data_IF_978943616682
#
_entry.id   IF_978943616682
#
_cell.length_a   1.000
_cell.length_b   1.000
_cell.length_c   1.000
_cell.angle_alpha   90.00
_cell.angle_beta   90.00
_cell.angle_gamma   90.00
#
_symmetry.space_group_name_H-M   'P 1'
#
loop_
_entity.id
_entity.type
_entity.pdbx_description
1 polymer ?
#
# COMPACT_ATOMS: atom_id res chain seq x y z
N UNK A 1 -66.46 16.17 -36.38
CA UNK A 1 -66.38 15.44 -35.54
C UNK A 1 -65.28 14.19 -35.79
N UNK A 2 -64.68 14.11 -34.30
CA UNK A 2 -63.67 13.45 -34.28
C UNK A 2 -63.71 11.68 -34.88
N UNK A 3 -62.45 11.20 -34.78
CA UNK A 3 -60.75 11.69 -34.32
C UNK A 3 -59.79 11.24 -35.01
N UNK A 4 -58.63 11.82 -34.83
CA UNK A 4 -57.22 11.72 -35.43
C UNK A 4 -56.50 10.74 -34.68
N UNK A 5 -55.77 10.15 -35.49
CA UNK A 5 -54.99 8.79 -34.62
C UNK A 5 -53.93 9.47 -33.75
N UNK A 6 -53.72 8.54 -32.39
CA UNK A 6 -52.40 9.34 -31.39
C UNK A 6 -51.07 9.15 -32.06
N UNK A 7 -50.90 10.50 -31.80
CA UNK A 7 -49.38 10.26 -32.07
C UNK A 7 -48.25 9.93 -31.08
N UNK A 8 -47.33 9.22 -31.33
CA UNK A 8 -46.20 8.70 -30.54
C UNK A 8 -45.30 9.59 -29.52
N UNK A 9 -45.36 9.43 -28.56
CA UNK A 9 -44.35 10.26 -27.65
C UNK A 9 -42.98 10.44 -28.01
N UNK A 10 -42.50 11.67 -27.94
CA UNK A 10 -41.55 12.49 -28.39
C UNK A 10 -40.22 11.31 -28.10
N UNK A 11 -39.37 10.33 -28.62
CA UNK A 11 -38.02 9.80 -28.02
C UNK A 11 -37.00 11.35 -27.09
N UNK A 12 -36.88 10.80 -25.60
CA UNK A 12 -36.09 11.86 -25.42
C UNK A 12 -34.98 11.84 -25.81
N UNK A 13 -34.52 13.17 -26.19
CA UNK A 13 -33.21 13.39 -26.82
C UNK A 13 -31.86 13.10 -25.52
N UNK A 14 -30.91 12.13 -25.70
CA UNK A 14 -29.49 12.14 -25.24
C UNK A 14 -28.91 13.22 -25.33
N UNK A 15 -29.26 14.17 -24.54
CA UNK A 15 -27.65 15.11 -24.69
C UNK A 15 -28.43 16.49 -24.33
N UNK A 16 -28.49 16.92 -22.75
CA UNK A 16 -27.83 17.82 -21.89
C UNK A 16 -27.93 17.29 -20.50
N UNK A 17 -26.36 16.50 -20.62
CA UNK A 17 -25.61 16.57 -19.00
C UNK A 17 -25.94 17.70 -18.55
N UNK A 18 -26.81 17.75 -17.11
CA UNK A 18 -26.81 19.34 -16.86
C UNK A 18 -25.46 20.19 -16.59
N UNK A 19 -24.76 21.09 -16.84
CA UNK A 19 -23.42 21.17 -15.86
C UNK A 19 -23.48 21.51 -14.47
N UNK A 20 -22.72 20.66 -14.20
CA UNK A 20 -22.58 20.04 -13.01
C UNK A 20 -22.19 21.22 -12.05
N UNK A 21 -23.13 22.06 -11.11
CA UNK A 21 -23.06 22.74 -10.85
C UNK A 21 -22.36 22.66 -9.50
N UNK A 22 -21.44 22.78 -9.36
CA UNK A 22 -20.05 22.42 -7.89
C UNK A 22 -19.08 22.50 -8.89
N UNK A 23 -17.72 22.76 -7.44
CA UNK A 23 -16.77 22.14 -6.84
C UNK A 23 -16.48 21.18 -8.37
N UNK A 24 -15.58 20.96 -9.35
CA UNK A 24 -14.78 19.80 -9.57
C UNK A 24 -15.02 18.74 -9.06
N UNK A 25 -15.05 17.27 -9.04
CA UNK A 25 -14.84 16.57 -8.40
C UNK A 25 -12.98 16.11 -8.48
N UNK A 26 -12.08 16.57 -7.19
CA UNK A 26 -10.94 16.98 -7.43
C UNK A 26 -10.92 15.46 -5.86
N UNK A 27 -10.22 15.06 -6.00
CA UNK A 27 -9.65 13.79 -5.54
C UNK A 27 -8.99 14.23 -4.50
N UNK A 28 -8.73 14.70 -2.74
CA UNK A 28 -8.59 15.19 -2.11
C UNK A 28 -7.96 14.07 -1.18
N UNK A 29 -6.57 14.33 -1.33
CA UNK A 29 -5.45 13.55 -0.41
C UNK A 29 -4.58 14.40 0.56
N UNK A 30 -4.54 14.01 2.19
CA UNK A 30 -4.53 14.53 2.95
C UNK A 30 -3.27 13.54 3.44
N UNK A 31 -2.25 14.37 3.51
CA UNK A 31 -0.38 13.91 3.20
C UNK A 31 -0.23 12.89 5.20
N UNK A 32 -0.21 11.96 5.13
CA UNK A 32 0.37 11.08 6.57
C UNK A 32 1.85 10.66 6.99
N UNK A 33 1.87 11.57 7.46
CA UNK A 33 3.25 11.40 7.81
C UNK A 33 3.95 10.00 8.14
N UNK A 34 3.18 9.22 9.04
CA UNK A 34 3.21 8.42 10.29
C UNK A 34 1.72 7.26 9.64
N UNK A 35 2.42 6.30 9.59
CA UNK A 35 1.59 4.95 10.07
C UNK A 35 1.83 4.06 10.76
N UNK A 36 0.46 3.36 11.03
CA UNK A 36 0.85 2.85 12.36
C UNK A 36 1.18 0.86 11.36
N UNK A 37 1.85 0.10 12.58
CA UNK A 37 2.40 -1.42 12.01
C UNK A 37 0.82 -1.97 11.15
N UNK A 38 0.27 -1.71 12.00
CA UNK A 38 -1.60 -2.39 11.47
C UNK A 38 -1.90 -2.06 9.94
N UNK A 39 -1.78 -0.38 9.65
CA UNK A 39 -1.95 0.03 8.21
C UNK A 39 -0.80 -0.44 7.39
N UNK A 40 0.63 -0.53 7.56
CA UNK A 40 1.68 -1.28 7.02
C UNK A 40 1.42 -2.35 6.61
N UNK A 41 0.76 -3.54 7.40
CA UNK A 41 0.48 -4.84 7.09
C UNK A 41 -0.36 -5.13 6.22
N UNK A 42 -1.75 -4.06 6.37
CA UNK A 42 -2.71 -4.08 5.78
C UNK A 42 -2.24 -3.89 4.22
N UNK A 43 -1.75 -3.22 4.11
CA UNK A 43 -1.16 -2.61 2.68
C UNK A 43 -0.29 -3.46 1.84
N UNK A 44 0.60 -4.11 2.81
CA UNK A 44 1.52 -5.06 2.39
C UNK A 44 0.90 -6.54 1.93
N UNK A 45 -0.39 -6.39 2.40
CA UNK A 45 -1.12 -7.87 2.22
C UNK A 45 -2.31 -7.23 0.79
N UNK A 46 -2.99 -6.30 0.93
CA UNK A 46 -3.30 -6.20 -0.26
C UNK A 46 -2.45 -5.89 -1.85
N UNK A 47 -1.47 -5.61 -1.40
CA UNK A 47 0.40 -5.58 -2.81
C UNK A 47 -0.02 -7.02 -3.08
N UNK A 48 -0.09 -8.03 -2.12
CA UNK A 48 -0.42 -9.78 -2.55
C UNK A 48 1.25 -9.71 -2.70
N UNK A 49 2.48 -9.09 -2.05
CA UNK A 49 3.51 -9.18 -1.40
C UNK A 49 3.94 -10.43 -0.68
N UNK A 50 4.80 -11.39 -0.87
CA UNK A 50 5.67 -12.19 -0.12
C UNK A 50 6.37 -11.03 1.04
N UNK A 51 6.11 -11.37 2.47
CA UNK A 51 6.67 -10.54 3.28
C UNK A 51 8.62 -10.88 2.87
N UNK A 52 9.05 -12.15 2.94
CA UNK A 52 10.35 -12.15 2.99
C UNK A 52 10.78 -11.66 1.88
N UNK A 53 10.03 -11.70 0.88
CA UNK A 53 10.99 -11.28 -0.54
C UNK A 53 10.77 -9.33 -0.42
N UNK A 54 9.91 -8.93 0.11
CA UNK A 54 9.75 -7.50 0.37
C UNK A 54 10.71 -6.63 1.35
N UNK A 55 10.91 -7.83 2.71
CA UNK A 55 11.78 -7.36 2.68
C UNK A 55 13.40 -7.83 2.91
N UNK A 56 13.66 -8.66 1.67
CA UNK A 56 14.90 -8.41 0.81
C UNK A 56 15.09 -7.39 0.02
N UNK A 57 13.61 -6.80 -0.86
CA UNK A 57 14.12 -5.84 -1.68
C UNK A 57 14.10 -4.81 -1.28
N UNK A 58 14.00 -4.07 0.26
CA UNK A 58 14.00 -3.47 1.06
C UNK A 58 15.13 -2.74 1.86
N UNK A 59 15.47 -4.13 1.63
CA UNK A 59 17.27 -4.01 2.42
C UNK A 59 18.17 -4.20 1.30
N UNK A 60 17.71 -4.35 0.14
CA UNK A 60 18.53 -3.95 -1.19
C UNK A 60 18.69 -2.66 -2.04
N UNK A 61 17.68 -2.28 -1.62
CA UNK A 61 17.16 -0.97 -2.22
C UNK A 61 17.72 0.03 -1.47
N UNK A 62 17.77 0.05 -0.09
CA UNK A 62 18.40 0.96 1.42
C UNK A 62 19.95 1.07 0.77
N UNK A 63 20.51 -0.28 0.54
CA UNK A 63 21.65 -0.25 0.76
C UNK A 63 22.26 -0.36 -1.07
N UNK A 64 21.78 -0.03 -1.60
CA UNK A 64 21.21 0.55 -2.88
C UNK A 64 21.67 2.24 -2.78
N UNK A 65 20.96 2.87 -2.03
CA UNK A 65 20.73 4.25 -1.83
C UNK A 65 21.82 4.49 -1.04
N UNK A 66 22.02 3.87 -0.43
CA UNK A 66 23.79 3.81 0.51
C UNK A 66 24.77 3.79 0.17
N UNK A 67 24.86 2.79 -1.20
CA UNK A 67 26.25 2.83 -1.97
C UNK A 67 26.22 3.85 -2.76
N UNK A 68 25.36 4.25 -3.35
CA UNK A 68 25.11 5.16 -4.26
C UNK A 68 25.49 6.60 -4.11
N UNK A 69 24.91 7.05 -2.83
CA UNK A 69 25.04 8.17 -2.19
C UNK A 69 26.60 8.12 -2.15
N UNK A 70 27.38 7.13 -1.02
CA UNK A 70 28.89 7.58 -1.08
C UNK A 70 29.81 7.70 -2.52
N UNK A 71 28.89 6.72 -3.56
CA UNK A 71 30.11 6.74 -4.79
C UNK A 71 29.79 8.39 -5.37
N UNK A 72 28.65 9.08 -5.06
CA UNK A 72 28.34 10.31 -5.82
C UNK A 72 28.98 11.37 -4.55
N UNK A 73 29.65 10.74 -3.57
CA UNK A 73 30.22 12.18 -2.98
C UNK A 73 28.84 12.94 -2.39
N UNK A 74 27.79 12.35 -2.05
CA UNK A 74 26.79 12.93 -1.44
C UNK A 74 26.96 13.31 -0.23
N UNK A 75 27.55 14.09 0.34
CA UNK A 75 27.95 14.77 1.92
C UNK A 75 27.02 14.62 2.71
N UNK A 76 25.67 14.80 2.29
CA UNK A 76 24.27 15.08 3.64
C UNK A 76 23.81 13.89 3.42
N UNK A 77 23.79 13.10 5.15
CA UNK A 77 22.99 12.45 5.41
C UNK A 77 21.70 12.62 5.11
N UNK A 78 21.05 13.59 5.03
CA UNK A 78 20.24 14.11 5.30
C UNK A 78 19.12 13.62 3.56
N UNK A 79 20.19 13.97 2.78
CA UNK A 79 19.67 13.06 1.21
C UNK A 79 18.85 11.85 1.49
N UNK A 80 20.21 10.67 1.81
CA UNK A 80 19.62 9.43 2.31
C UNK A 80 18.81 9.56 2.86
N UNK A 81 18.73 10.08 4.14
CA UNK A 81 17.44 9.69 5.19
C UNK A 81 15.26 10.07 4.12
N UNK A 82 16.04 11.07 3.64
CA UNK A 82 14.68 11.29 2.83
C UNK A 82 14.47 10.77 1.25
N UNK A 83 15.74 10.01 0.55
CA UNK A 83 15.92 9.19 -0.39
C UNK A 83 14.73 7.85 0.16
N UNK A 84 15.14 7.46 1.49
CA UNK A 84 14.75 5.87 1.95
C UNK A 84 13.66 6.31 2.56
N UNK A 85 13.00 7.40 3.36
CA UNK A 85 11.44 7.28 3.53
C UNK A 85 10.46 7.72 2.17
N UNK A 86 11.15 8.21 1.07
CA UNK A 86 10.51 8.15 -0.03
C UNK A 86 10.66 6.77 -0.89
N UNK A 87 11.03 5.93 -0.39
CA UNK A 87 11.38 4.25 -1.31
C UNK A 87 10.52 3.46 -0.39
N UNK A 88 10.70 3.61 1.27
CA UNK A 88 10.03 2.74 1.76
C UNK A 88 7.86 3.26 1.62
N UNK A 89 7.76 4.63 1.42
CA UNK A 89 6.41 4.78 0.88
C UNK A 89 6.15 4.77 -0.25
N UNK A 90 6.99 4.60 -1.39
CA UNK A 90 7.06 4.07 -2.51
C UNK A 90 6.68 2.70 -2.70
N UNK A 91 7.01 2.29 -1.97
CA UNK A 91 7.26 0.24 -1.87
C UNK A 91 6.08 -0.01 -0.93
N UNK A 92 5.20 0.55 -0.20
CA UNK A 92 3.91 0.31 0.60
C UNK A 92 2.84 0.63 -0.70
N UNK A 93 2.90 1.62 -1.70
CA UNK A 93 1.61 1.98 -2.59
C UNK A 93 1.99 1.31 -3.52
N UNK A 94 2.89 0.89 -4.54
CA UNK A 94 2.70 0.22 -5.78
C UNK A 94 3.50 -1.48 -5.29
N UNK A 95 2.58 -2.26 -6.37
CA UNK A 95 3.01 -3.72 -6.16
C UNK A 95 4.43 -4.12 -7.34
N UNK A 96 4.53 -5.13 -6.10
CA UNK A 96 6.15 -5.40 -6.55
C UNK A 96 6.59 -6.00 -7.65
N UNK A 97 5.28 -6.16 -8.60
CA UNK A 97 5.59 -6.36 -10.16
C UNK A 97 5.33 -5.55 -11.10
N UNK A 98 4.66 -4.20 -10.30
CA UNK A 98 4.85 -3.19 -11.16
C UNK A 98 6.05 -2.24 -11.22
N UNK A 99 6.71 -2.42 -10.62
CA UNK A 99 8.37 -1.48 -10.89
C UNK A 99 9.13 -2.39 -9.66
N UNK A 100 10.38 -2.02 -10.68
CA UNK A 100 12.11 -2.98 -9.82
C UNK A 100 12.44 -1.98 -8.77
N UNK A 101 12.26 -2.71 -7.84
CA UNK A 101 12.99 -1.88 -6.80
C UNK A 101 14.42 -1.15 -6.91
N UNK A 102 15.53 -1.41 -7.90
CA UNK A 102 16.32 -0.63 -7.96
C UNK A 102 16.16 1.09 -8.50
N UNK A 103 15.31 0.58 -9.54
CA UNK A 103 14.55 1.64 -10.20
C UNK A 103 13.74 2.77 -9.19
N UNK A 104 13.06 2.20 -8.63
CA UNK A 104 12.49 3.13 -7.75
C UNK A 104 13.35 3.46 -6.66
N UNK A 105 14.20 2.53 -6.00
CA UNK A 105 15.42 3.41 -5.18
C UNK A 105 16.02 4.42 -6.13
N UNK A 106 16.89 4.34 -7.11
CA UNK A 106 17.40 5.21 -7.59
C UNK A 106 16.40 6.60 -7.92
N UNK A 107 15.37 6.34 -7.90
CA UNK A 107 14.18 7.17 -8.69
C UNK A 107 14.01 8.18 -6.78
N UNK A 108 14.05 7.85 -5.96
CA UNK A 108 14.15 7.86 -4.82
C UNK A 108 14.69 8.89 -4.12
N UNK A 109 16.36 9.03 -4.69
CA UNK A 109 17.37 9.21 -4.31
C UNK A 109 17.61 10.44 -5.63
N UNK A 110 17.11 10.44 -6.78
CA UNK A 110 17.15 11.63 -7.44
C UNK A 110 16.21 12.61 -7.31
N UNK A 111 14.46 12.62 -6.62
CA UNK A 111 13.89 13.42 -6.22
C UNK A 111 14.69 14.12 -4.73
N UNK A 112 14.86 12.82 -3.73
CA UNK A 112 15.68 13.33 -2.93
C UNK A 112 17.17 14.62 -2.70
N UNK A 113 17.66 14.00 -3.43
CA UNK A 113 18.44 14.88 -3.93
C UNK A 113 18.13 16.20 -4.61
N UNK A 114 17.33 16.25 -5.01
CA UNK A 114 16.09 17.68 -5.60
C UNK A 114 15.68 18.54 -4.15
N UNK A 115 15.29 17.83 -3.44
CA UNK A 115 14.63 18.49 -2.34
C UNK A 115 15.65 18.78 -1.03
N UNK A 116 16.74 18.36 -1.19
CA UNK A 116 17.75 18.55 -0.36
C UNK A 116 18.87 19.31 -0.93
N UNK A 117 18.85 20.03 -1.85
CA UNK A 117 19.75 20.79 -2.77
C UNK A 117 21.09 20.35 -3.31
N UNK A 118 20.87 18.72 -3.05
CA UNK A 118 22.16 18.01 -4.11
C UNK A 118 21.88 17.48 -5.34
N UNK A 119 21.44 18.32 -5.82
CA UNK A 119 20.70 17.74 -7.45
C UNK A 119 21.89 17.26 -7.69
N UNK A 120 21.22 16.50 -8.29
CA UNK A 120 22.52 15.70 -9.50
C UNK A 120 21.46 15.37 -10.90
N UNK A 121 22.04 15.18 -11.84
CA UNK A 121 21.25 14.31 -13.14
C UNK A 121 20.88 12.97 -12.75
N UNK A 122 19.71 12.71 -13.33
CA UNK A 122 19.39 10.60 -13.40
C UNK A 122 20.44 10.37 -13.87
N UNK A 123 20.95 10.47 -15.16
CA UNK A 123 21.85 9.62 -16.08
C UNK A 123 23.09 9.62 -15.04
N UNK A 124 23.93 10.43 -13.72
CA UNK A 124 25.14 10.72 -12.89
C UNK A 124 24.68 9.33 -12.18
N UNK A 125 23.04 9.71 -11.61
CA UNK A 125 22.77 8.22 -10.66
C UNK A 125 22.96 7.15 -11.10
N UNK A 126 22.37 7.08 -12.21
CA UNK A 126 22.53 5.46 -13.33
C UNK A 126 24.33 4.91 -13.15
N UNK A 127 25.03 6.13 -13.88
CA UNK A 127 25.90 5.74 -14.05
C UNK A 127 26.95 5.09 -12.80
N UNK A 128 26.50 6.06 -11.68
CA UNK A 128 27.16 5.57 -10.33
C UNK A 128 26.86 4.38 -9.60
N UNK A 129 25.33 4.08 -9.63
CA UNK A 129 24.98 2.70 -9.70
C UNK A 129 25.20 1.75 -10.38
N UNK A 130 25.96 2.09 -11.79
CA UNK A 130 26.45 0.98 -12.60
C UNK A 130 27.97 0.79 -12.49
N UNK A 131 28.75 1.86 -11.94
CA UNK A 131 29.89 1.52 -11.77
C UNK A 131 30.13 0.95 -10.36
N UNK A 132 29.19 0.67 -9.51
CA UNK A 132 29.33 -0.08 -8.00
C UNK A 132 28.97 -1.02 -8.37
N UNK A 133 27.98 -1.63 -9.23
CA UNK A 133 28.14 -3.07 -9.87
C UNK A 133 29.04 -3.68 -10.62
N UNK A 134 29.84 -2.89 -11.49
CA UNK A 134 30.51 -3.32 -12.35
C UNK A 134 31.78 -2.72 -12.29
N UNK A 135 32.86 -2.81 -11.13
CA UNK A 135 34.03 -1.73 -10.87
C UNK A 135 35.36 -1.78 -12.16
N UNK A 136 35.27 -3.34 -12.62
CA UNK A 136 36.14 -3.91 -13.62
C UNK A 136 35.50 -2.84 -15.11
N UNK A 137 34.57 -2.29 -15.57
CA UNK A 137 34.11 -1.92 -16.18
C UNK A 137 33.16 -0.28 -16.49
N UNK A 138 33.55 0.58 -15.62
CA UNK A 138 33.42 1.71 -15.02
C UNK A 138 33.15 2.34 -16.57
N UNK A 139 31.88 2.79 -16.72
CA UNK A 139 30.84 3.38 -17.76
C UNK A 139 30.26 5.11 -16.92
N UNK A 140 30.54 6.10 -18.42
CA UNK A 140 30.79 7.51 -18.04
C UNK A 140 28.72 7.76 -18.65
N UNK A 141 28.71 8.74 -17.64
CA UNK A 141 27.38 9.73 -17.22
C UNK A 141 26.87 10.12 -18.91
N UNK A 142 27.78 9.79 -20.23
CA UNK A 142 26.86 10.08 -21.33
C UNK A 142 26.93 9.07 -22.49
N UNK A 143 27.54 8.10 -21.62
CA UNK A 143 26.80 6.46 -22.29
C UNK A 143 25.37 6.24 -22.87
N UNK A 144 24.95 5.72 -23.93
CA UNK A 144 23.61 5.75 -24.30
C UNK A 144 22.90 4.22 -23.48
N UNK A 145 23.46 3.77 -22.66
CA UNK A 145 23.10 3.05 -22.04
C UNK A 145 22.05 3.31 -20.69
N UNK A 146 22.64 4.52 -20.70
CA UNK A 146 21.55 5.07 -19.33
C UNK A 146 20.58 6.26 -19.73
N UNK A 147 20.38 6.38 -21.22
CA UNK A 147 19.46 7.25 -21.53
C UNK A 147 18.36 6.40 -21.87
N UNK A 148 17.80 5.47 -21.97
CA UNK A 148 16.32 4.78 -21.33
C UNK A 148 15.99 4.26 -19.91
N UNK A 149 17.48 3.96 -19.25
CA UNK A 149 16.75 3.86 -17.82
C UNK A 149 16.30 5.69 -17.00
N UNK A 150 17.20 6.38 -18.22
CA UNK A 150 17.04 7.88 -17.26
C UNK A 150 15.70 8.48 -17.41
N UNK A 151 14.86 8.21 -18.89
CA UNK A 151 13.88 7.90 -18.72
C UNK A 151 12.72 7.80 -18.32
N UNK A 152 12.86 6.76 -17.32
CA UNK A 152 12.32 5.86 -16.58
C UNK A 152 12.29 6.44 -15.15
N UNK A 153 13.95 6.59 -14.59
CA UNK A 153 13.64 7.40 -13.27
C UNK A 153 12.90 9.31 -13.50
N UNK A 154 13.08 9.86 -14.36
CA UNK A 154 12.21 11.15 -14.66
C UNK A 154 10.95 10.73 -14.69
N UNK A 155 10.62 9.41 -15.22
CA UNK A 155 8.94 9.01 -15.42
C UNK A 155 8.07 8.82 -13.87
N UNK A 156 9.12 8.10 -12.65
CA UNK A 156 9.02 7.59 -11.60
C UNK A 156 9.00 8.77 -10.76
N UNK A 157 9.70 9.58 -10.83
CA UNK A 157 9.47 11.02 -10.18
C UNK A 157 7.84 11.69 -9.50
N UNK A 158 6.96 11.50 -10.87
CA UNK A 158 5.54 12.21 -10.51
C UNK A 158 5.23 11.65 -9.31
N UNK A 159 5.44 9.64 -9.59
CA UNK A 159 4.64 8.71 -8.97
C UNK A 159 5.09 9.18 -7.88
N UNK A 160 6.63 8.81 -7.62
CA UNK A 160 6.79 9.35 -5.75
C UNK A 160 6.38 10.64 -5.08
N UNK A 161 6.80 11.62 -6.05
CA UNK A 161 5.54 13.08 -5.84
C UNK A 161 4.25 12.84 -5.45
N UNK A 162 3.54 12.25 -6.02
CA UNK A 162 1.97 11.77 -6.16
C UNK A 162 1.71 10.73 -4.60
N UNK A 163 2.87 10.47 -4.18
CA UNK A 163 3.07 8.80 -3.21
C UNK A 163 3.42 9.70 -1.96
N UNK A 164 4.25 10.73 -1.84
CA UNK A 164 4.11 11.17 -0.61
C UNK A 164 3.51 12.41 -0.13
N UNK A 165 2.91 12.82 -1.26
CA UNK A 165 1.16 13.65 -1.12
C UNK A 165 2.07 14.94 -1.07
N UNK A 166 3.32 15.54 -1.78
CA UNK A 166 4.14 16.53 -2.22
C UNK A 166 4.48 17.07 -0.76
N UNK A 167 4.55 16.04 0.45
CA UNK A 167 4.93 16.28 1.64
C UNK A 167 6.32 16.22 1.57
N UNK A 168 7.04 17.47 1.67
CA UNK A 168 8.25 17.52 1.45
C UNK A 168 9.26 17.51 2.95
N UNK A 169 8.38 17.58 4.36
CA UNK A 169 9.31 17.75 5.66
C UNK A 169 9.44 16.55 6.10
N UNK A 170 10.59 15.98 5.43
CA UNK A 170 11.52 14.91 6.31
C UNK A 170 12.44 15.43 7.67
N UNK A 171 12.20 14.09 8.51
CA UNK A 171 12.24 14.11 9.96
C UNK A 171 14.26 13.71 10.04
N UNK A 172 14.85 14.40 10.55
CA UNK A 172 16.26 13.58 10.75
C UNK A 172 16.78 13.29 12.08
N UNK A 173 17.05 12.28 12.48
CA UNK A 173 17.11 11.58 13.86
C UNK A 173 18.53 12.07 14.06
N UNK A 174 19.31 12.11 13.35
CA UNK A 174 20.93 12.60 13.60
C UNK A 174 21.47 13.31 14.42
N UNK A 175 20.19 15.08 13.96
CA UNK A 175 21.05 15.98 14.57
C UNK A 175 20.21 16.39 16.26
N UNK A 176 19.26 15.27 16.42
CA UNK A 176 18.91 15.44 17.76
C UNK A 176 19.72 14.48 18.66
N UNK A 177 19.91 13.36 17.62
CA UNK A 177 21.22 12.54 18.52
C UNK A 177 22.37 13.03 19.35
N UNK A 178 23.01 14.15 18.28
CA UNK A 178 24.15 14.84 18.84
C UNK A 178 23.84 15.09 20.13
N UNK A 179 22.69 16.12 20.25
CA UNK A 179 22.32 16.50 21.19
C UNK A 179 21.84 15.75 22.53
N UNK A 180 21.05 14.96 22.39
CA UNK A 180 20.86 14.08 23.48
C UNK A 180 21.78 13.44 23.91
N UNK A 181 22.73 13.22 23.31
CA UNK A 181 23.90 12.29 23.64
C UNK A 181 24.96 13.23 24.35
N UNK A 182 25.53 14.17 23.79
CA UNK A 182 25.80 15.46 24.72
C UNK A 182 25.82 15.83 25.73
N UNK A 183 24.30 15.52 25.98
CA UNK A 183 23.33 16.26 27.20
C UNK A 183 23.69 15.18 28.63
N UNK A 184 23.64 13.81 27.84
CA UNK A 184 23.66 12.62 28.82
C UNK A 184 24.93 12.00 29.12
N UNK A 185 26.34 12.32 28.16
CA UNK A 185 26.99 11.62 28.65
C UNK A 185 28.55 12.94 28.68
N UNK A 186 28.12 13.76 27.90
CA UNK A 186 29.13 14.79 27.66
C UNK A 186 29.73 14.67 26.19
N UNK A 187 30.97 15.65 26.45
CA UNK A 187 31.56 15.82 24.84
C UNK A 187 32.66 14.25 24.51
N UNK A 188 33.19 14.22 26.18
CA UNK A 188 34.51 12.95 25.66
C UNK A 188 33.95 11.90 25.65
N UNK A 189 33.45 11.40 26.67
CA UNK A 189 32.54 10.16 26.79
C UNK A 189 31.81 9.86 25.70
N UNK A 190 31.09 10.67 25.41
CA UNK A 190 29.95 10.33 24.55
C UNK A 190 30.31 9.59 23.18
N UNK A 191 31.79 10.29 22.74
CA UNK A 191 32.19 9.92 21.27
C UNK A 191 31.96 8.89 20.92
N UNK A 192 32.78 7.61 22.26
CA UNK A 192 32.47 6.32 21.25
C UNK A 192 31.29 5.97 21.45
N UNK A 193 30.35 5.92 22.00
CA UNK A 193 28.99 5.90 22.27
C UNK A 193 28.28 6.59 21.18
N UNK A 194 28.71 7.61 20.73
CA UNK A 194 27.60 8.02 19.88
C UNK A 194 28.31 7.70 18.32
N UNK A 195 29.34 7.02 18.13
CA UNK A 195 29.61 6.63 16.79
C UNK A 195 28.71 5.17 16.77
N UNK A 196 28.06 4.36 17.97
CA UNK A 196 27.52 2.75 17.86
C UNK A 196 26.34 3.42 17.63
N UNK A 197 25.72 4.46 18.39
CA UNK A 197 24.47 5.04 18.16
C UNK A 197 24.19 5.37 17.02
N UNK A 198 24.79 6.39 15.99
CA UNK A 198 25.28 6.89 14.62
C UNK A 198 25.03 5.60 13.49
N UNK A 199 25.84 4.98 13.97
CA UNK A 199 25.77 3.31 12.62
C UNK A 199 24.36 2.70 12.93
N UNK A 200 24.00 2.92 14.40
CA UNK A 200 22.20 2.30 14.65
C UNK A 200 21.19 3.16 13.75
N UNK A 201 21.43 3.97 14.04
CA UNK A 201 20.84 5.20 13.47
C UNK A 201 20.35 5.31 11.78
N UNK A 202 21.72 4.97 11.15
CA UNK A 202 21.94 4.69 9.91
C UNK A 202 20.82 3.25 9.24
N UNK A 203 21.22 2.18 10.24
CA UNK A 203 20.73 0.99 9.75
C UNK A 203 18.90 1.07 10.30
N UNK A 204 18.96 2.18 10.99
CA UNK A 204 17.17 2.00 11.31
C UNK A 204 16.33 2.67 10.25
N UNK A 205 16.97 2.85 9.33
CA UNK A 205 16.13 3.56 8.24
C UNK A 205 16.23 1.80 7.29
N UNK A 206 16.59 1.04 7.49
CA UNK A 206 16.16 -0.34 6.56
C UNK A 206 14.89 -0.99 7.40
N UNK A 207 14.50 -0.28 8.32
CA UNK A 207 13.11 -0.74 9.01
C UNK A 207 12.00 0.30 8.46
N UNK A 208 10.69 -0.12 8.74
CA UNK A 208 9.72 1.20 8.83
C UNK A 208 9.80 2.00 9.97
N UNK A 209 10.85 2.15 10.53
CA UNK A 209 10.78 3.15 11.96
C UNK A 209 10.60 4.54 11.23
N UNK A 210 11.33 4.62 10.46
CA UNK A 210 11.26 6.25 9.73
C UNK A 210 9.72 6.93 9.98
N UNK A 211 8.94 5.95 8.99
CA UNK A 211 7.28 5.92 8.62
C UNK A 211 6.74 5.75 9.95
N UNK A 212 7.00 5.29 11.04
CA UNK A 212 6.12 4.96 12.37
C UNK A 212 5.81 5.80 13.36
N UNK A 213 7.05 6.65 13.39
CA UNK A 213 7.72 6.78 14.82
C UNK A 213 8.20 8.14 14.65
N UNK A 214 7.97 9.02 15.58
CA UNK A 214 8.66 10.48 15.91
C UNK A 214 10.09 10.39 16.19
N UNK A 215 10.84 11.68 15.49
CA UNK A 215 12.58 12.02 15.90
C UNK A 215 12.65 12.05 17.17
N UNK A 216 11.85 12.16 18.23
CA UNK A 216 12.30 12.12 19.41
C UNK A 216 12.23 10.37 20.16
N UNK A 217 11.46 9.66 19.34
CA UNK A 217 11.24 8.49 19.97
C UNK A 217 12.34 7.85 19.43
N UNK A 218 12.68 7.53 18.26
CA UNK A 218 13.60 7.38 17.24
C UNK A 218 14.66 7.46 18.26
N UNK A 219 15.32 9.00 18.29
CA UNK A 219 16.62 8.93 18.98
C UNK A 219 17.13 8.37 20.55
N UNK A 220 15.66 8.17 21.43
CA UNK A 220 15.70 7.96 22.44
C UNK A 220 16.15 6.05 22.50
N UNK A 221 15.15 5.52 21.61
CA UNK A 221 14.83 3.86 21.29
C UNK A 221 16.72 3.81 20.37
N UNK A 222 17.39 4.33 20.08
CA UNK A 222 18.47 4.49 19.63
C UNK A 222 19.79 4.26 20.68
N UNK A 223 19.53 5.86 21.94
CA UNK A 223 20.16 5.61 22.94
C UNK A 223 20.05 4.35 23.86
N UNK A 224 19.03 4.36 24.17
CA UNK A 224 18.96 3.32 25.29
C UNK A 224 19.19 2.11 24.79
N UNK A 225 19.06 1.88 23.30
CA UNK A 225 19.29 0.23 22.85
C UNK A 225 20.91 0.43 22.94
N UNK A 226 21.91 1.42 22.34
CA UNK A 226 23.34 1.95 22.63
C UNK A 226 23.16 1.12 23.69
N UNK A 227 22.67 2.01 25.01
CA UNK A 227 23.49 1.46 26.32
C UNK A 227 23.47 0.73 26.63
N UNK A 228 21.79 -0.28 26.43
CA UNK A 228 22.13 -1.28 26.57
C UNK A 228 22.96 -2.63 25.84
N UNK A 229 23.22 -2.56 24.57
CA UNK A 229 24.55 -3.37 23.96
C UNK A 229 25.68 -2.81 24.23
N UNK A 230 26.40 -1.88 24.78
CA UNK A 230 27.51 -1.70 25.77
C UNK A 230 27.43 -2.14 26.95
N UNK A 231 26.17 -2.15 27.82
CA UNK A 231 25.89 -2.47 29.00
C UNK A 231 26.39 -1.39 29.79
N UNK A 232 26.78 0.23 29.27
CA UNK A 232 27.21 1.72 30.00
C UNK A 232 26.08 2.69 30.18
N UNK A 233 26.31 3.23 30.57
CA UNK A 233 25.45 4.54 31.32
C UNK A 233 23.71 4.26 30.82
N UNK A 234 23.01 3.37 31.32
CA UNK A 234 21.33 2.77 31.26
C UNK A 234 20.98 3.81 32.05
N UNK A 235 21.03 4.03 33.39
CA UNK A 235 20.28 4.35 34.63
C UNK A 235 20.61 5.91 34.21
N UNK A 236 21.50 6.44 33.36
CA UNK A 236 21.96 8.22 33.41
C UNK A 236 20.57 8.27 32.01
N UNK A 237 20.14 7.97 30.55
CA UNK A 237 19.66 7.33 29.94
C UNK A 237 18.18 7.53 30.30
N UNK A 238 18.14 6.43 31.44
CA UNK A 238 16.76 6.31 31.88
C UNK A 238 15.64 7.70 32.53
N UNK A 239 17.08 8.24 33.31
CA UNK A 239 16.71 9.14 34.35
C UNK A 239 16.35 10.24 33.60
N UNK A 240 17.36 10.71 32.29
CA UNK A 240 17.38 11.65 31.04
C UNK A 240 15.87 11.63 30.30
N UNK A 241 14.87 10.59 30.21
CA UNK A 241 14.10 9.94 29.87
C UNK A 241 12.75 10.20 30.78
N UNK A 242 13.09 10.32 31.63
CA UNK A 242 12.01 10.41 32.81
C UNK A 242 11.61 12.25 33.01
N UNK A 243 12.92 12.53 32.87
CA UNK A 243 12.60 14.37 32.24
C UNK A 243 11.87 14.85 31.69
N UNK A 244 11.37 14.19 30.54
CA UNK A 244 10.74 14.44 29.56
C UNK A 244 9.17 13.93 28.96
N UNK A 245 8.79 15.32 28.78
CA UNK A 245 7.24 15.09 29.00
C UNK A 245 6.73 13.87 27.31
N UNK A 246 7.64 14.74 26.43
CA UNK A 246 7.25 13.71 25.28
C UNK A 246 7.99 12.10 25.15
N UNK A 247 8.42 12.10 26.13
CA UNK A 247 8.66 10.55 26.24
C UNK A 247 7.33 9.41 26.75
N UNK A 248 7.53 8.38 25.36
CA UNK A 248 6.55 7.72 25.45
C UNK A 248 6.94 6.07 24.99
N UNK A 249 7.02 5.28 26.53
CA UNK A 249 7.98 4.23 26.80
C UNK A 249 7.24 2.79 25.53
N UNK A 250 5.76 2.60 24.93
CA UNK A 250 5.72 2.05 24.16
C UNK A 250 6.29 2.65 22.71
N UNK A 251 6.53 3.76 22.77
CA UNK A 251 6.79 4.30 21.05
C UNK A 251 8.33 3.80 20.89
N UNK A 252 9.43 4.02 22.12
CA UNK A 252 10.56 3.52 22.16
C UNK A 252 10.52 2.07 22.03
N UNK A 253 10.00 1.37 22.70
CA UNK A 253 10.24 -0.34 22.77
C UNK A 253 9.93 -0.83 21.73
N UNK A 254 8.61 -0.14 20.92
CA UNK A 254 8.55 -1.12 19.62
C UNK A 254 9.45 -0.65 18.37
N UNK A 255 10.04 0.61 18.80
CA UNK A 255 11.29 1.08 17.66
C UNK A 255 12.34 0.02 18.28
N UNK A 256 12.59 -0.12 19.73
CA UNK A 256 13.88 -1.00 19.50
C UNK A 256 13.54 -2.48 19.49
N UNK A 257 12.57 -3.00 19.27
CA UNK A 257 12.31 -4.35 19.11
C UNK A 257 12.36 -4.82 17.61
N UNK A 258 11.92 -3.45 16.68
CA UNK A 258 12.08 -3.28 15.14
C UNK A 258 13.82 -3.20 14.87
N UNK A 259 14.33 -2.64 15.31
CA UNK A 259 15.64 -2.31 15.17
C UNK A 259 16.60 -3.67 15.77
N UNK A 260 15.82 -4.63 16.51
CA UNK A 260 16.73 -6.26 17.17
C UNK A 260 16.36 -6.53 16.26
N UNK A 261 14.92 -7.03 15.91
CA UNK A 261 14.94 -8.22 14.58
C UNK A 261 15.02 -7.49 13.64
N UNK A 262 15.75 -6.52 13.14
CA UNK A 262 16.65 -6.23 11.69
C UNK A 262 17.91 -6.71 12.15
N UNK A 263 18.57 -7.10 13.37
CA UNK A 263 19.57 -6.95 13.60
C UNK A 263 19.75 -9.02 13.95
N UNK A 264 18.49 -9.57 14.10
CA UNK A 264 18.35 -10.88 14.15
C UNK A 264 18.17 -11.68 13.03
N UNK A 265 17.42 -11.18 12.38
CA UNK A 265 17.06 -11.49 10.68
C UNK A 265 18.01 -11.75 9.95
N UNK A 266 18.57 -10.15 10.14
CA UNK A 266 19.64 -9.70 9.09
C UNK A 266 20.69 -8.90 9.04
N UNK A 267 21.59 -9.45 10.37
CA UNK A 267 22.79 -9.72 10.99
C UNK A 267 23.95 -9.35 9.98
N UNK A 268 24.68 -9.96 9.26
CA UNK A 268 25.45 -9.59 8.46
C UNK A 268 25.20 -7.82 7.12
N UNK A 269 23.57 -7.80 6.95
CA UNK A 269 23.22 -6.76 5.94
C UNK A 269 23.48 -5.57 6.69
N UNK A 270 23.74 -5.56 8.10
CA UNK A 270 23.59 -4.03 9.05
C UNK A 270 25.08 -4.02 9.69
N UNK A 271 25.39 -2.28 9.45
CA UNK A 271 26.55 -2.04 10.09
C UNK A 271 26.92 -2.01 11.20
N UNK A 272 26.03 -2.53 12.23
CA UNK A 272 25.80 -2.51 13.92
C UNK A 272 26.25 -4.19 14.25
N UNK A 273 25.34 -5.19 13.62
CA UNK A 273 25.40 -6.13 13.80
C UNK A 273 26.20 -6.94 13.80
N UNK A 274 26.94 -6.85 12.35
CA UNK A 274 28.73 -7.43 12.21
C UNK A 274 29.89 -6.71 13.66
N UNK A 275 29.50 -5.73 14.52
CA UNK A 275 30.50 -5.08 15.60
C UNK A 275 29.90 -5.97 16.47
N UNK A 276 28.61 -6.67 16.89
CA UNK A 276 28.42 -7.60 18.15
C UNK A 276 28.12 -8.90 17.75
N UNK A 277 27.76 -9.85 18.79
CA UNK A 277 27.59 -10.94 18.53
C UNK A 277 26.27 -11.39 18.84
N UNK A 278 26.20 -11.94 17.56
CA UNK A 278 24.29 -12.30 17.48
C UNK A 278 23.69 -12.49 18.97
N UNK A 279 24.21 -13.72 19.65
CA UNK A 279 23.66 -13.70 21.39
C UNK A 279 23.10 -12.48 22.14
N UNK A 280 24.17 -11.52 21.94
CA UNK A 280 23.98 -10.11 22.61
C UNK A 280 22.51 -9.17 21.75
N UNK A 281 22.19 -9.69 21.07
CA UNK A 281 21.37 -9.17 20.32
C UNK A 281 19.52 -9.81 21.08
N UNK A 282 19.77 -11.23 21.09
CA UNK A 282 19.20 -11.94 21.10
C UNK A 282 18.59 -11.67 23.01
N UNK A 283 19.66 -11.58 23.52
CA UNK A 283 19.42 -11.69 25.04
C UNK A 283 19.11 -10.38 25.49
N UNK A 284 19.27 -9.23 24.79
CA UNK A 284 18.46 -7.86 24.93
C UNK A 284 17.41 -7.71 24.36
N UNK A 285 17.10 -8.48 23.47
CA UNK A 285 15.74 -8.68 22.89
C UNK A 285 14.48 -9.20 23.51
N UNK A 286 15.25 -10.62 24.06
CA UNK A 286 14.77 -11.41 25.72
C UNK A 286 14.14 -10.55 26.76
N UNK A 287 15.15 -9.55 26.88
CA UNK A 287 14.52 -8.43 28.33
C UNK A 287 14.01 -7.31 28.54
N UNK A 288 13.65 -7.03 27.09
CA UNK A 288 12.57 -6.22 26.81
C UNK A 288 11.06 -6.78 26.72
N UNK A 289 11.37 -8.15 25.79
CA UNK A 289 9.89 -8.85 25.56
C UNK A 289 9.25 -8.85 26.81
N UNK A 290 10.40 -9.66 27.58
CA UNK A 290 9.75 -9.70 29.32
C UNK A 290 9.05 -8.67 30.42
N UNK A 291 9.55 -7.64 29.86
CA UNK A 291 9.62 -6.29 30.16
C UNK A 291 8.48 -5.76 29.45
N UNK A 292 7.78 -5.60 28.26
CA UNK A 292 6.18 -5.88 27.66
C UNK A 292 5.97 -6.52 28.41
N UNK A 293 5.35 -7.50 28.72
CA UNK A 293 4.47 -8.52 29.57
C UNK A 293 4.49 -8.41 30.90
N UNK A 294 5.40 -7.92 31.61
CA UNK A 294 5.18 -7.26 33.21
C UNK A 294 4.74 -6.15 33.15
N UNK A 295 4.45 -5.21 32.10
CA UNK A 295 3.93 -4.36 31.80
C UNK A 295 3.08 -3.96 31.36
N UNK A 296 2.49 -5.11 30.52
CA UNK A 296 1.16 -5.04 29.34
C UNK A 296 0.92 -4.61 28.50
N UNK A 297 2.24 -4.29 27.92
CA UNK A 297 2.29 -3.21 26.91
C UNK A 297 2.73 -4.24 25.56
N UNK A 298 1.46 -3.83 24.32
CA UNK A 298 1.48 -4.20 23.29
C UNK A 298 2.77 -4.18 22.75
N UNK A 299 3.18 -5.52 21.56
CA UNK A 299 4.53 -5.07 20.87
C UNK A 299 4.56 -3.78 19.71
N UNK A 300 3.20 -3.69 19.13
CA UNK A 300 2.91 -2.98 18.35
C UNK A 300 1.42 -1.61 18.99
N UNK A 301 2.12 -0.66 18.39
CA UNK A 301 0.59 0.61 19.47
C UNK A 301 0.02 0.65 18.13
N UNK A 302 -1.39 1.07 18.67
CA UNK A 302 -2.73 0.78 18.35
C UNK A 302 -3.20 -0.44 18.03
N UNK A 303 -2.66 -1.80 18.27
CA UNK A 303 -3.14 -3.18 18.20
C UNK A 303 -5.09 -3.30 18.13
N UNK A 304 -5.31 -3.60 17.02
CA UNK A 304 -7.21 -4.42 17.33
C UNK A 304 -6.78 -5.65 16.89
N UNK A 305 -6.94 -6.23 17.60
CA UNK A 305 -7.56 -8.07 17.13
C UNK A 305 -8.69 -8.27 16.12
N UNK A 306 -9.76 -7.19 15.79
CA UNK A 306 -10.41 -7.31 14.97
C UNK A 306 -9.99 -6.92 13.37
N UNK A 307 -9.19 -6.06 13.31
CA UNK A 307 -8.22 -5.43 12.38
C UNK A 307 -7.11 -6.43 11.93
N UNK A 308 -7.20 -7.30 12.76
CA UNK A 308 -5.85 -8.18 12.06
C UNK A 308 -6.64 -9.56 11.38
N UNK A 309 -7.89 -9.59 12.04
CA UNK A 309 -8.81 -10.83 10.96
C UNK A 309 -9.66 -10.66 10.11
N UNK A 310 -9.62 -9.49 10.11
CA UNK A 310 -10.50 -9.01 8.42
C UNK A 310 -9.70 -9.50 7.21
N UNK A 311 -9.37 -11.09 6.91
CA UNK A 311 -9.42 -11.03 5.93
C UNK A 311 -9.88 -10.19 4.46
N UNK A 312 -9.25 -10.00 3.26
CA UNK A 312 -9.70 -9.21 2.23
C UNK A 312 -10.99 -9.85 1.69
N UNK A 313 -11.67 -9.42 2.11
CA UNK A 313 -12.87 -10.44 1.42
C UNK A 313 -12.65 -10.73 0.08
N UNK A 314 -12.06 -11.54 -0.79
CA UNK A 314 -12.25 -11.95 -1.87
C UNK A 314 -13.69 -11.75 -2.41
N UNK A 315 -13.82 -10.19 -3.16
CA UNK A 315 -14.75 -9.34 -4.10
C UNK A 315 -14.92 -11.00 -5.36
N UNK A 316 -16.03 -11.45 -4.67
CA UNK A 316 -16.59 -12.47 -5.82
C UNK A 316 -17.47 -11.76 -6.27
N UNK A 317 -17.23 -12.40 -8.11
CA UNK A 317 -18.02 -10.89 -8.68
C UNK A 317 -19.35 -11.71 -8.78
N UNK A 318 -20.10 -10.94 -7.90
CA UNK A 318 -21.69 -11.23 -7.24
C UNK A 318 -22.35 -10.36 -8.53
N UNK A 319 -23.50 -11.37 -9.00
CA UNK A 319 -24.66 -10.62 -9.92
C UNK A 319 -25.14 -9.29 -9.36
N UNK A 320 -24.93 -8.39 -10.01
CA UNK A 320 -26.01 -7.45 -10.06
C UNK A 320 -27.74 -7.79 -9.48
N UNK A 321 -27.81 -7.37 -8.05
CA UNK A 321 -29.40 -7.45 -7.56
C UNK A 321 -29.29 -7.92 -6.31
N UNK A 322 -29.21 -6.71 -5.34
CA UNK A 322 -29.78 -6.57 -4.29
C UNK A 322 -29.12 -5.04 -3.26
N UNK A 323 -29.87 -4.27 -2.93
CA UNK A 323 -29.36 -2.92 -2.19
C UNK A 323 -30.13 -3.66 -1.18
N UNK A 324 -28.59 -3.95 -0.02
CA UNK A 324 -28.72 -4.27 1.15
C UNK A 324 -27.34 -4.95 2.18
N UNK A 325 -26.36 -4.10 1.69
CA UNK A 325 -25.06 -3.84 2.50
C UNK A 325 -24.61 -2.91 2.86
N UNK A 326 -25.09 -2.00 3.84
CA UNK A 326 -24.37 -0.48 4.03
C UNK A 326 -23.48 -1.36 5.01
N UNK A 327 -22.37 -1.69 3.93
CA UNK A 327 -20.53 -1.91 4.71
C UNK A 327 -20.11 -0.56 5.45
N UNK A 328 -20.02 -0.32 6.75
CA UNK A 328 -19.57 0.99 7.72
C UNK A 328 -18.31 0.98 7.28
N UNK A 329 -18.03 1.16 5.90
CA UNK A 329 -16.17 1.80 5.26
C UNK A 329 -16.05 3.49 6.65
N UNK A 330 -15.08 2.91 6.87
CA UNK A 330 -14.49 3.86 8.10
C UNK A 330 -13.87 5.40 6.45
N UNK A 331 -14.21 6.19 6.86
CA UNK A 331 -14.46 7.79 6.10
C UNK A 331 -12.76 7.87 6.22
N UNK A 332 -11.72 7.71 5.53
CA UNK A 332 -10.09 8.04 4.81
C UNK A 332 -9.15 6.96 4.42
N UNK A 333 -9.99 5.76 4.74
CA UNK A 333 -8.89 4.42 4.11
C UNK A 333 -8.86 3.77 3.03
N UNK A 334 -9.09 4.81 1.80
CA UNK A 334 -9.38 4.76 0.19
C UNK A 334 -7.53 5.11 -0.07
N UNK A 335 -6.54 4.67 0.86
CA UNK A 335 -5.05 5.50 0.34
C UNK A 335 -4.73 5.21 -0.76
N UNK A 336 -4.90 4.33 -1.83
CA UNK A 336 -4.71 4.83 -3.19
C UNK A 336 -5.34 3.74 -3.55
N UNK A 337 -6.98 4.08 -4.25
CA UNK A 337 -7.16 3.58 -5.37
C UNK A 337 -6.50 3.83 -6.55
N UNK A 338 -5.29 3.48 -6.51
CA UNK A 338 -4.11 3.34 -7.62
C UNK A 338 -4.24 4.63 -8.30
N UNK A 339 -2.97 5.19 -8.12
CA UNK A 339 -2.43 6.70 -9.19
C UNK A 339 -2.81 6.83 -9.72
N UNK A 340 -3.96 7.14 -10.20
CA UNK A 340 -4.72 8.07 -10.99
C UNK A 340 -4.51 6.69 -12.53
N UNK A 341 -4.65 6.39 -12.45
CA UNK A 341 -4.96 5.35 -14.00
C UNK A 341 -6.15 5.00 -14.19
N UNK A 342 -7.24 6.32 -14.72
CA UNK A 342 -8.45 6.07 -15.18
C UNK A 342 -9.37 6.96 -14.47
N UNK A 343 -9.23 8.01 -13.70
CA UNK A 343 -10.61 8.74 -13.49
C UNK A 343 -10.13 10.29 -13.56
N UNK A 344 -10.91 10.75 -14.89
CA UNK A 344 -11.09 11.93 -15.08
C UNK A 344 -11.73 12.70 -13.50
N UNK A 345 -10.44 13.34 -13.24
CA UNK A 345 -10.56 13.77 -11.90
C UNK A 345 -8.98 14.98 -11.56
N UNK A 346 -9.49 15.67 -11.50
CA UNK A 346 -8.12 16.44 -10.70
C UNK A 346 -7.72 15.99 -9.21
N UNK A 347 -6.13 15.61 -9.00
CA UNK A 347 -5.91 14.88 -7.70
C UNK A 347 -5.34 16.18 -6.95
N UNK A 348 -5.42 16.32 -5.88
CA UNK A 348 -4.88 17.87 -4.82
C UNK A 348 -4.92 17.64 -3.33
N UNK A 349 -3.22 17.82 -2.92
CA UNK A 349 -2.87 17.94 -1.62
C UNK A 349 -3.47 18.26 -0.69
N UNK A 350 -3.63 18.44 0.35
CA UNK A 350 -3.80 19.18 1.23
C UNK A 350 -2.76 19.02 2.91
N UNK A 351 -2.17 19.61 3.59
CA UNK A 351 -1.68 19.58 4.48
C UNK A 351 -2.57 19.51 5.83
N UNK A 352 -3.32 19.97 5.83
CA UNK A 352 -3.93 20.17 7.00
C UNK A 352 -5.69 19.07 6.73
N UNK A 353 -5.60 18.16 7.59
CA UNK A 353 -6.31 17.27 7.20
C UNK A 353 -7.78 17.79 8.08
N UNK A 354 -7.49 18.99 8.70
CA UNK A 354 -9.52 19.71 9.23
C UNK A 354 -10.07 20.17 7.83
N UNK A 355 -8.68 21.34 6.83
CA UNK A 355 -10.01 21.83 6.21
C UNK A 355 -9.84 20.52 4.74
N UNK A 356 -8.98 19.93 4.57
CA UNK A 356 -9.38 18.43 3.77
C UNK A 356 -10.58 17.99 3.84
N UNK A 357 -11.18 17.67 5.40
CA UNK A 357 -12.24 17.34 5.97
C UNK A 357 -13.70 18.12 5.72
N UNK A 358 -13.30 19.38 5.92
CA UNK A 358 -13.45 20.52 5.56
C UNK A 358 -14.48 20.70 4.11
N UNK A 359 -13.42 20.63 3.54
CA UNK A 359 -13.94 20.56 2.07
C UNK A 359 -14.43 19.63 1.42
N UNK A 360 -13.98 18.29 2.00
CA UNK A 360 -15.06 17.21 1.54
C UNK A 360 -16.29 17.14 2.15
N UNK A 361 -16.62 17.76 3.20
CA UNK A 361 -17.78 18.12 4.23
C UNK A 361 -18.69 19.05 2.90
N UNK A 362 -18.07 19.90 2.74
CA UNK A 362 -18.77 20.86 1.53
C UNK A 362 -19.16 20.39 0.87
N UNK A 363 -17.82 19.42 -0.33
CA UNK A 363 -18.19 19.10 -1.78
C UNK A 363 -19.12 17.86 -1.63
N UNK A 364 -19.15 16.70 -0.71
CA UNK A 364 -20.00 15.69 -0.51
C UNK A 364 -21.51 16.17 -1.03
N UNK A 365 -22.44 16.91 -0.73
CA UNK A 365 -23.78 17.32 -0.98
C UNK A 365 -23.68 17.15 -2.53
N UNK A 366 -22.86 17.73 -3.05
CA UNK A 366 -22.60 18.19 -4.72
C UNK A 366 -23.32 16.77 -5.68
N UNK A 367 -22.70 15.71 -4.69
CA UNK A 367 -22.66 14.38 -5.50
C UNK A 367 -23.17 13.22 -4.96
N UNK A 368 -24.56 13.90 -4.30
CA UNK A 368 -25.74 12.63 -3.91
C UNK A 368 -25.96 12.64 -5.20
N UNK A 369 -26.22 11.52 -5.63
CA UNK A 369 -27.65 11.10 -6.64
C UNK A 369 -29.02 10.36 -5.92
N UNK A 370 -30.14 10.94 -5.76
CA UNK A 370 -31.26 10.77 -5.17
C UNK A 370 -31.37 9.82 -6.46
N UNK A 371 -32.21 8.52 -6.35
CA UNK A 371 -32.81 7.65 -7.46
C UNK A 371 -33.96 7.17 -6.78
N UNK A 372 -35.35 7.51 -7.43
CA UNK A 372 -36.37 7.30 -7.04
C UNK A 372 -37.21 6.21 -8.06
N UNK A 373 -37.32 4.98 -7.76
CA UNK A 373 -37.86 3.83 -7.97
C UNK A 373 -39.17 3.71 -8.70
N UNK A 374 -39.69 4.31 -9.60
CA UNK A 374 -41.09 3.93 -10.45
C UNK A 374 -41.43 2.76 -10.71
N UNK A 375 -42.56 2.01 -9.44
CA UNK A 375 -43.43 0.44 -10.37
C UNK A 375 -44.31 0.85 -10.95
N UNK A 376 -44.08 1.24 -12.45
CA UNK A 376 -45.20 1.45 -13.64
C UNK A 376 -45.98 -0.50 -13.29
N UNK A 377 -46.71 -0.38 -13.11
CA UNK A 377 -48.05 -1.69 -13.52
C UNK A 377 -48.62 -1.41 -14.78
N UNK A 378 -47.88 -2.09 -15.91
CA UNK A 378 -48.49 -2.18 -17.10
C UNK A 378 -49.59 -3.38 -17.34
N UNK A 379 -51.05 -2.76 -17.55
CA UNK A 379 -52.37 -4.36 -18.04
C UNK A 379 -51.46 -4.59 -19.09
N UNK A 380 -51.42 -5.47 -19.44
CA UNK A 380 -51.26 -6.32 -21.28
C UNK A 380 -52.87 -6.68 -21.38
N UNK A 381 -53.28 -6.23 -22.32
CA UNK A 381 -55.08 -6.92 -23.01
C UNK A 381 -54.73 -8.15 -23.29
N UNK A 382 -55.26 -9.15 -23.39
CA UNK A 382 -55.18 -10.44 -23.54
C UNK A 382 -55.86 -10.26 -25.46
N UNK A 383 -55.28 -11.01 -25.85
CA UNK A 383 -55.63 -10.88 -27.48
C UNK A 383 -56.84 -11.90 -27.54
N UNK A 384 -57.74 -11.65 -28.59
CA UNK A 384 -58.74 -12.20 -28.96
C UNK A 384 -58.43 -13.13 -30.33
N UNK A 385 -59.54 -14.21 -30.09
CA UNK A 385 -59.12 -15.62 -30.02
C UNK A 385 -59.15 -15.37 -32.42
N UNK A 386 -58.50 -15.86 -33.12
CA UNK A 386 -58.47 -15.67 -34.01
C UNK A 386 -60.18 -16.30 -34.93
N UNK A 387 -60.51 -16.22 -35.44
CA UNK A 387 -61.57 -17.30 -36.49
C UNK A 387 -60.74 -17.01 -38.00
N UNK A 388 -61.51 -18.53 -38.03
CA UNK A 388 -60.83 -19.25 -39.67
C UNK A 388 -61.53 -18.83 -40.68
N UNK A 389 -61.33 -18.51 -41.92
CA UNK A 389 -61.69 -18.51 -43.19
C UNK A 389 -61.27 -19.39 -43.80
N UNK A 390 -61.95 -19.71 -44.95
CA UNK A 390 -61.37 -20.65 -45.94
C UNK A 390 -61.85 -19.84 -47.32
N UNK A 391 -61.09 -20.47 -47.68
CA UNK A 391 -61.48 -20.52 -49.58
C UNK A 391 -60.48 -19.52 -50.51
N UNK A 392 -59.36 -20.47 -51.75
CA UNK A 392 -59.70 -20.02 -53.05
C UNK A 392 -58.04 -20.29 -53.71
N UNK A 393 -57.99 -21.77 -54.02
CA UNK A 393 -57.86 -22.31 -55.36
C UNK A 393 -56.91 -21.42 -56.52
N UNK A 394 -55.82 -22.73 -57.45
CA UNK A 394 -55.40 -22.63 -58.14
C UNK A 394 -53.66 -22.25 -58.53
N UNK A 395 -52.87 -22.88 -59.07
CA UNK A 395 -52.68 -24.27 -59.90
C UNK A 395 -50.93 -24.18 -60.19
N UNK A 396 -50.67 -25.39 -60.36
CA UNK A 396 -48.93 -25.52 -61.29
C UNK A 396 -48.31 -26.69 -60.50
N UNK A 397 -48.62 -27.57 -61.49
CA UNK A 397 -47.76 -28.88 -61.25
C UNK A 397 -46.10 -29.14 -62.05
N UNK A 398 -45.58 -29.63 -61.06
CA UNK A 398 -44.53 -30.67 -61.67
C UNK A 398 -43.43 -30.90 -60.20
N UNK A 399 -43.53 -32.45 -59.96
CA UNK A 399 -43.76 -33.61 -60.66
C UNK A 399 -42.28 -34.16 -60.53
N UNK A 400 -42.31 -35.58 -59.64
CA UNK A 400 -41.59 -36.39 -59.90
C UNK A 400 -40.60 -36.40 -58.54
N UNK A 401 -40.34 -37.41 -57.48
CA UNK A 401 -40.80 -38.34 -57.70
C UNK A 401 -40.04 -39.37 -56.66
N UNK A 402 -40.80 -40.38 -55.47
CA UNK A 402 -40.30 -41.30 -55.08
C UNK A 402 -38.98 -41.48 -54.02
N UNK A 403 -39.30 -41.87 -52.80
CA UNK A 403 -38.43 -42.56 -51.58
C UNK A 403 -38.44 -43.81 -51.93
N UNK A 404 -38.56 -44.82 -50.93
CA UNK A 404 -38.10 -44.26 -49.37
C UNK A 404 -37.31 -45.58 -48.61
N UNK A 405 -36.77 -45.64 -47.77
CA UNK A 405 -36.42 -46.98 -46.25
C UNK A 405 -34.77 -47.00 -46.20
N UNK A 406 -34.89 -47.06 -44.66
CA UNK A 406 -33.74 -47.64 -43.77
C UNK A 406 -32.58 -47.09 -44.03
N UNK A 407 -31.71 -47.11 -43.04
CA UNK A 407 -31.78 -47.97 -41.49
C UNK A 407 -30.11 -48.10 -41.05
N UNK A 408 -29.77 -48.24 -39.98
CA UNK A 408 -28.41 -48.28 -39.13
C UNK A 408 -27.07 -47.45 -39.74
N UNK A 409 -25.87 -47.57 -39.13
CA UNK A 409 -26.14 -47.10 -37.55
C UNK A 409 -24.76 -46.59 -36.85
N UNK A 410 -24.36 -46.64 -35.56
CA UNK A 410 -22.90 -46.55 -35.29
C UNK A 410 -22.61 -45.35 -34.74
N UNK A 411 -23.04 -45.03 -33.72
CA UNK A 411 -22.43 -45.10 -32.03
C UNK A 411 -21.27 -43.98 -32.09
N UNK A 412 -21.31 -43.70 -30.90
CA UNK A 412 -20.41 -43.06 -29.52
C UNK A 412 -20.97 -42.02 -28.58
N UNK A 413 -21.44 -41.84 -27.85
CA UNK A 413 -21.63 -42.65 -26.63
C UNK A 413 -21.02 -42.27 -25.23
N UNK A 414 -22.13 -41.75 -24.23
CA UNK A 414 -21.49 -41.43 -23.23
C UNK A 414 -22.11 -40.49 -22.21
N UNK A 415 -23.31 -41.15 -22.10
CA UNK A 415 -24.26 -40.89 -20.11
C UNK A 415 -24.60 -41.67 -19.52
N UNK A 416 -24.24 -41.51 -17.95
CA UNK A 416 -24.80 -41.71 -16.70
C UNK A 416 -25.01 -43.13 -16.40
N UNK A 417 -24.90 -43.55 -14.76
CA UNK A 417 -26.00 -44.29 -13.54
C UNK A 417 -24.79 -45.03 -12.99
N UNK A 418 -25.49 -44.62 -11.62
CA UNK A 418 -25.68 -45.74 -10.69
C UNK A 418 -24.49 -46.38 -9.67
N UNK A 419 -24.40 -46.28 -8.53
CA UNK A 419 -25.42 -45.93 -7.07
C UNK A 419 -25.16 -47.65 -6.25
N UNK A 420 -24.78 -47.40 -5.03
CA UNK A 420 -25.00 -48.45 -3.88
C UNK A 420 -24.91 -47.78 -2.56
N UNK A 421 -26.64 -48.34 -2.31
CA UNK A 421 -26.66 -47.92 -0.14
C UNK A 421 -25.66 -48.64 0.63
N UNK A 422 -26.32 -48.34 1.84
CA UNK A 422 -25.60 -48.25 2.72
C UNK A 422 -26.10 -48.10 4.14
N UNK A 423 -27.56 -48.46 4.83
CA UNK A 423 -27.29 -48.30 6.39
C UNK A 423 -27.62 -46.94 7.16
N UNK A 424 -28.67 -47.03 7.64
CA UNK A 424 -28.84 -46.08 8.98
C UNK A 424 -28.25 -46.04 10.45
N UNK A 425 -28.18 -44.97 11.06
CA UNK A 425 -27.97 -45.11 12.76
C UNK A 425 -28.28 -43.38 13.19
N UNK A 426 -29.21 -43.83 13.95
CA UNK A 426 -29.81 -42.66 15.03
C UNK A 426 -28.20 -42.14 15.47
N UNK A 427 -28.77 -40.79 16.07
CA UNK A 427 -28.47 -39.86 17.44
C UNK A 427 -29.51 -38.46 18.22
N UNK A 428 -29.84 -38.38 18.19
CA UNK A 428 -30.51 -37.24 18.73
C UNK A 428 -29.18 -35.83 19.38
N UNK A 429 -30.14 -34.90 19.42
CA UNK A 429 -29.40 -33.83 19.93
C UNK A 429 -28.91 -34.00 21.63
N UNK A 430 -28.62 -32.42 21.70
CA UNK A 430 -28.71 -31.98 23.21
C UNK A 430 -28.50 -30.45 23.13
N UNK A 431 -29.66 -29.88 23.33
CA UNK A 431 -29.09 -28.50 23.86
C UNK A 431 -29.28 -28.20 25.43
N UNK A 432 -29.18 -27.33 26.21
CA UNK A 432 -29.14 -26.89 27.25
C UNK A 432 -27.77 -27.36 28.39
N UNK A 433 -27.34 -26.66 29.28
CA UNK A 433 -27.73 -25.51 30.27
C UNK A 433 -27.05 -24.09 29.78
#
# INVERSE_FOLDING_TARGET
MSPTDPEAPPTASNGDAAARIGPHPGYISSSNQYASELKIRRMLRENDCDPAREDNYRLQGVQLIDTVRQHLNLQPVRTFDTACTYFHKFRLNFRDAEYNYQDAALASLFVACKVEDTIKKSKDILAAAYNVKNPDKPAASDDKIFESPGKIIIGLERLILETIGFDFRTRYPQKLLVKVVRSILGREAGESFFKIAYAMSIDMYKTFVPIKRTTFSMVMALVELTARMTGQHLDAVKEFAARRPQYHRPAVLETMLDILDLYIQYHKSTKVGTQFDLNRFMDVKIALNTELEKDFISRHMYHCSRCENEDPTTATPGSTTSPTATSSSWPGDLSMRRTARGQDGTMRFVFDPEAAREEQDTVAPFFNEEYEEYEVEVEEPIPAPRHEHEGGGRGGYRGHGHGPRDRSDYRRGGSYGGGYRGADRHYRGRRYH
#
